data_IF_932887949067
#
_entry.id   IF_932887949067
#
_cell.length_a   1.000
_cell.length_b   1.000
_cell.length_c   1.000
_cell.angle_alpha   90.00
_cell.angle_beta   90.00
_cell.angle_gamma   90.00
#
_symmetry.space_group_name_H-M   'P 1'
#
loop_
_entity.id
_entity.type
_entity.pdbx_description
1 polymer ?
#
# COMPACT_ATOMS: atom_id res chain seq x y z
N UNK A 1 79.79 -32.36 -6.52
CA UNK A 1 79.43 -32.20 -4.52
C UNK A 1 79.36 -30.86 -4.49
N UNK A 2 78.70 -29.98 -4.17
CA UNK A 2 76.86 -30.51 -3.77
C UNK A 2 76.23 -29.40 -3.77
N UNK A 3 74.57 -29.32 -4.59
CA UNK A 3 73.80 -27.91 -4.21
C UNK A 3 73.77 -27.46 -2.86
N UNK A 4 73.23 -26.30 -2.98
CA UNK A 4 72.21 -25.69 -2.01
C UNK A 4 71.84 -24.32 -2.03
N UNK A 5 71.14 -23.89 -3.06
CA UNK A 5 70.39 -22.54 -2.93
C UNK A 5 69.54 -22.46 -1.64
N UNK A 6 70.16 -21.13 -1.19
CA UNK A 6 69.21 -21.14 0.23
C UNK A 6 68.09 -19.85 -0.22
N UNK A 7 66.78 -20.89 -0.70
CA UNK A 7 65.40 -20.22 -0.44
C UNK A 7 65.02 -20.24 0.94
N UNK A 8 65.00 -18.73 1.18
CA UNK A 8 63.99 -18.58 2.42
C UNK A 8 64.21 -17.00 2.76
N UNK A 9 62.72 -16.03 2.75
CA UNK A 9 61.82 -15.82 3.04
C UNK A 9 60.88 -15.30 2.39
N UNK A 10 59.84 -15.87 1.79
CA UNK A 10 58.58 -14.99 2.22
C UNK A 10 57.48 -15.75 2.32
N UNK A 11 57.33 -15.47 3.87
CA UNK A 11 56.17 -16.10 4.52
C UNK A 11 55.45 -14.79 5.34
N UNK A 12 55.59 -13.82 5.26
CA UNK A 12 54.54 -12.60 5.74
C UNK A 12 52.91 -12.58 5.28
N UNK A 13 52.57 -13.49 5.57
CA UNK A 13 51.34 -13.65 5.51
C UNK A 13 50.39 -14.39 6.33
N UNK A 14 49.25 -13.23 6.68
CA UNK A 14 47.94 -13.09 7.91
C UNK A 14 48.39 -13.71 9.32
N UNK A 15 48.63 -12.67 10.08
CA UNK A 15 48.34 -11.97 11.50
C UNK A 15 47.42 -11.02 11.03
N UNK A 16 45.75 -12.38 11.83
CA UNK A 16 44.62 -11.69 11.75
C UNK A 16 44.67 -10.90 13.22
N UNK A 17 44.30 -9.42 13.22
CA UNK A 17 44.67 -8.50 14.16
C UNK A 17 43.54 -9.23 15.67
N UNK A 18 43.90 -9.50 17.18
CA UNK A 18 43.05 -10.00 17.90
C UNK A 18 41.61 -9.60 17.91
N UNK A 19 40.35 -10.08 17.79
CA UNK A 19 39.26 -9.31 18.42
C UNK A 19 39.65 -8.77 19.53
N UNK A 20 38.44 -7.41 19.38
CA UNK A 20 38.57 -6.55 20.82
C UNK A 20 37.76 -7.57 21.51
N UNK A 21 38.00 -7.87 22.91
CA UNK A 21 37.35 -8.51 23.79
C UNK A 21 36.57 -7.51 24.70
N UNK A 22 35.18 -7.71 24.42
CA UNK A 22 34.07 -7.58 25.55
C UNK A 22 34.18 -7.99 27.16
N UNK A 23 34.22 -7.23 27.86
CA UNK A 23 34.87 -7.57 29.13
C UNK A 23 33.81 -6.33 29.84
N UNK A 24 33.76 -7.07 31.60
CA UNK A 24 32.98 -5.94 32.41
C UNK A 24 31.82 -6.93 32.67
N UNK A 25 30.96 -7.08 34.33
CA UNK A 25 29.93 -7.37 34.70
C UNK A 25 28.96 -8.01 33.99
N UNK A 26 28.23 -9.07 33.44
CA UNK A 26 27.43 -9.18 32.90
C UNK A 26 26.36 -8.70 33.50
N UNK A 27 25.73 -7.92 32.61
CA UNK A 27 24.38 -7.26 32.68
C UNK A 27 23.04 -8.40 32.31
N UNK A 28 22.42 -8.58 33.54
CA UNK A 28 21.29 -9.28 33.00
C UNK A 28 20.29 -9.13 32.15
N UNK A 29 19.86 -9.76 31.23
CA UNK A 29 18.85 -9.10 30.20
C UNK A 29 17.58 -9.10 30.39
N UNK A 30 17.03 -10.46 31.12
CA UNK A 30 16.14 -10.31 31.16
C UNK A 30 15.16 -10.06 32.38
N UNK A 31 15.03 -8.87 32.90
CA UNK A 31 14.16 -8.45 33.90
C UNK A 31 12.98 -7.62 33.53
N UNK A 32 11.98 -7.86 34.87
CA UNK A 32 10.73 -7.37 34.61
C UNK A 32 11.00 -5.64 34.80
N UNK A 33 10.27 -5.01 34.18
CA UNK A 33 10.71 -3.36 34.07
C UNK A 33 9.59 -3.17 35.66
N UNK A 34 9.95 -1.94 36.12
CA UNK A 34 9.54 -1.50 37.51
C UNK A 34 8.52 -1.17 37.71
N UNK A 35 8.11 -0.71 35.87
CA UNK A 35 6.39 0.41 35.83
C UNK A 35 5.95 -0.51 35.08
N UNK A 36 4.59 -0.51 35.27
CA UNK A 36 3.40 -0.96 34.37
C UNK A 36 3.20 -0.34 32.92
N UNK A 37 3.22 -0.86 31.90
CA UNK A 37 2.74 -0.34 31.18
C UNK A 37 1.55 -0.57 30.19
N UNK A 38 0.34 0.23 30.28
CA UNK A 38 -0.49 -0.18 29.65
C UNK A 38 0.04 -0.40 28.31
N UNK A 39 -0.92 -1.23 27.90
CA UNK A 39 -0.66 -2.26 26.47
C UNK A 39 -2.06 -2.64 25.62
N UNK A 40 -2.44 -1.35 24.43
CA UNK A 40 -4.02 -1.13 24.51
C UNK A 40 -4.50 -2.61 23.87
N UNK A 41 -6.16 -2.85 24.43
CA UNK A 41 -6.39 -4.01 23.95
C UNK A 41 -6.83 -4.18 22.41
N UNK A 42 -7.43 -2.96 21.88
CA UNK A 42 -7.99 -2.55 21.00
C UNK A 42 -7.04 -1.86 20.31
N UNK A 43 -6.51 -1.61 19.07
CA UNK A 43 -5.54 -1.52 18.77
C UNK A 43 -6.38 -0.78 17.11
N UNK A 44 -6.38 0.14 17.21
CA UNK A 44 -7.43 1.08 15.91
C UNK A 44 -6.49 0.92 14.54
N UNK A 45 -6.53 0.25 13.69
CA UNK A 45 -6.22 0.21 12.32
C UNK A 45 -5.43 1.82 11.67
N UNK A 46 -4.30 1.69 11.53
CA UNK A 46 -3.66 2.97 10.86
C UNK A 46 -2.99 2.88 9.33
N UNK A 47 -4.14 3.85 8.46
CA UNK A 47 -3.95 4.16 7.63
C UNK A 47 -2.79 4.89 6.99
N UNK A 48 -1.75 3.85 6.52
CA UNK A 48 -0.05 3.99 6.18
C UNK A 48 0.60 3.25 4.74
N UNK A 49 0.64 4.50 4.55
CA UNK A 49 1.77 3.27 2.96
C UNK A 49 2.90 2.57 4.07
N UNK A 50 2.94 0.79 3.97
CA UNK A 50 3.81 0.23 4.06
C UNK A 50 4.88 -0.21 3.19
N UNK A 51 6.28 -0.51 3.47
CA UNK A 51 6.93 -0.62 2.07
C UNK A 51 6.91 -2.13 1.12
N UNK A 52 5.92 -2.69 1.86
CA UNK A 52 5.64 -3.99 1.35
C UNK A 52 4.56 -3.80 -0.12
N UNK A 53 3.60 -2.65 -0.02
CA UNK A 53 3.23 -1.71 -0.82
C UNK A 53 3.76 -1.40 -2.31
N UNK A 54 3.99 -2.06 -3.20
CA UNK A 54 4.61 -1.97 -4.47
C UNK A 54 3.38 -0.58 -4.76
N UNK A 55 2.22 -0.72 -4.96
CA UNK A 55 1.34 0.26 -5.98
C UNK A 55 0.08 0.66 -4.84
N UNK A 56 -0.77 1.48 -5.64
CA UNK A 56 -1.97 2.08 -5.14
C UNK A 56 -2.90 0.75 -5.07
N UNK A 57 -3.24 -0.11 -5.97
CA UNK A 57 -3.94 -1.29 -5.67
C UNK A 57 -3.40 -2.00 -4.02
N UNK A 58 -2.57 -2.09 -4.35
CA UNK A 58 -1.90 -3.55 -3.03
C UNK A 58 -1.88 -2.60 -2.27
N UNK A 59 -2.04 -1.15 -1.56
CA UNK A 59 -1.93 -0.75 -0.85
C UNK A 59 -3.33 -0.99 -0.22
N UNK A 60 -4.91 -0.39 -1.25
CA UNK A 60 -5.56 -0.33 -0.91
C UNK A 60 -6.41 -1.55 -0.89
N UNK A 61 -5.59 -2.64 -1.41
CA UNK A 61 -6.62 -4.00 -0.88
C UNK A 61 -5.94 -4.27 0.35
N UNK A 62 -4.75 -3.96 0.74
CA UNK A 62 -4.70 -4.04 2.46
C UNK A 62 -5.41 -3.70 3.24
N UNK A 63 -5.23 -2.31 3.33
CA UNK A 63 -6.55 -1.04 3.65
C UNK A 63 -8.05 -1.67 4.21
N UNK A 64 -8.38 -2.43 2.82
CA UNK A 64 -9.54 -2.84 2.83
C UNK A 64 -9.64 -4.01 3.86
N UNK A 65 -9.15 -5.02 3.49
CA UNK A 65 -8.64 -5.73 4.07
C UNK A 65 -8.66 -6.14 5.78
N UNK A 66 -7.70 -4.88 6.09
CA UNK A 66 -7.23 -4.73 7.39
C UNK A 66 -8.19 -4.11 8.21
N UNK A 67 -9.16 -3.50 7.55
CA UNK A 67 -10.41 -2.69 8.28
C UNK A 67 -11.63 -3.08 7.94
N UNK A 68 -11.84 -3.83 6.98
CA UNK A 68 -12.87 -5.42 7.22
C UNK A 68 -13.59 -4.33 6.04
N UNK A 69 -13.25 -3.93 4.77
CA UNK A 69 -13.90 -3.10 3.62
C UNK A 69 -13.50 -3.94 3.05
N UNK A 70 -14.74 -3.60 1.69
CA UNK A 70 -14.33 -4.15 0.55
C UNK A 70 -13.64 -3.10 -0.81
N UNK A 71 -12.69 -3.51 -1.39
CA UNK A 71 -11.93 -2.67 -2.40
C UNK A 71 -12.40 -2.92 -3.82
N UNK A 72 -12.99 -2.03 -4.44
CA UNK A 72 -13.62 -2.05 -5.72
C UNK A 72 -12.61 -0.80 -6.80
N UNK A 73 -11.76 -1.86 -7.36
CA UNK A 73 -10.70 -1.07 -8.24
C UNK A 73 -11.68 -0.39 -10.25
N UNK A 74 -12.11 0.43 -10.44
CA UNK A 74 -12.30 0.45 -11.70
C UNK A 74 -11.47 1.22 -12.81
N UNK A 75 -10.40 1.49 -12.18
CA UNK A 75 -9.36 2.07 -13.43
C UNK A 75 -8.55 0.83 -14.09
N UNK A 76 -8.47 1.12 -15.10
CA UNK A 76 -7.57 0.36 -16.20
C UNK A 76 -6.10 0.30 -15.79
N UNK A 77 -5.58 0.40 -14.92
CA UNK A 77 -4.11 0.58 -14.86
C UNK A 77 -4.20 1.33 -13.32
N UNK A 78 -2.36 0.00 -12.89
CA UNK A 78 -2.31 0.43 -11.19
C UNK A 78 -1.24 1.44 -11.34
N UNK A 79 -1.18 2.16 -10.00
CA UNK A 79 -0.15 3.17 -10.00
C UNK A 79 1.14 2.77 -8.90
N UNK A 80 2.48 3.22 -8.81
CA UNK A 80 3.33 3.09 -7.91
C UNK A 80 3.03 3.99 -7.21
N UNK A 81 3.25 4.33 -5.68
CA UNK A 81 3.49 4.95 -4.34
C UNK A 81 4.52 5.89 -4.81
N UNK A 82 4.35 7.02 -4.72
CA UNK A 82 4.74 8.19 -4.83
C UNK A 82 5.20 8.54 -3.02
N UNK A 83 6.66 9.41 -2.87
CA UNK A 83 6.60 9.69 -1.87
C UNK A 83 5.93 10.71 -0.91
N UNK A 84 4.72 11.51 -1.45
CA UNK A 84 4.19 12.33 -0.58
C UNK A 84 3.19 11.03 0.03
N UNK A 85 2.75 9.95 -0.73
CA UNK A 85 1.48 8.69 -0.27
C UNK A 85 2.47 8.22 1.51
N UNK A 86 3.76 8.13 1.65
CA UNK A 86 4.51 7.89 2.53
C UNK A 86 4.20 8.90 3.86
N UNK A 87 3.70 9.78 3.72
CA UNK A 87 3.23 10.96 4.89
C UNK A 87 1.70 10.71 5.21
N UNK A 88 0.97 9.87 4.56
CA UNK A 88 -0.34 9.74 5.15
C UNK A 88 -0.01 8.65 6.56
N UNK A 89 -0.78 9.32 7.67
CA UNK A 89 -0.42 8.38 8.92
C UNK A 89 -1.74 9.03 9.57
N UNK A 90 -3.00 8.45 9.95
CA UNK A 90 -4.49 8.49 10.21
C UNK A 90 -5.04 7.27 10.56
N UNK A 91 -6.04 7.22 11.56
CA UNK A 91 -7.13 6.27 11.70
C UNK A 91 -8.22 6.51 11.31
N UNK A 92 -8.36 7.37 10.55
CA UNK A 92 -9.64 7.47 9.69
C UNK A 92 -9.36 7.62 8.23
N UNK A 93 -10.31 6.44 7.44
CA UNK A 93 -10.24 6.23 6.40
C UNK A 93 -10.59 7.34 5.42
N UNK A 94 -11.84 8.30 5.85
CA UNK A 94 -11.99 8.98 4.76
C UNK A 94 -10.74 10.51 4.65
N UNK A 95 -10.37 10.84 5.70
CA UNK A 95 -9.41 11.56 5.54
C UNK A 95 -8.16 11.06 4.99
N UNK A 96 -7.99 9.82 5.06
CA UNK A 96 -6.47 8.91 4.34
C UNK A 96 -6.76 9.11 2.54
N UNK A 97 -8.12 8.72 2.52
CA UNK A 97 -8.66 9.07 1.46
C UNK A 97 -8.73 10.42 0.47
N UNK A 98 -9.23 11.32 1.07
CA UNK A 98 -8.94 12.43 1.14
C UNK A 98 -7.63 13.36 0.52
N UNK A 99 -6.68 12.69 1.15
CA UNK A 99 -5.17 12.90 1.04
C UNK A 99 -4.57 12.19 -0.59
N UNK A 100 -5.22 10.73 -0.53
CA UNK A 100 -4.90 10.05 -2.02
C UNK A 100 -5.44 10.96 -2.90
N UNK A 101 -6.69 11.57 -3.16
CA UNK A 101 -7.19 12.34 -4.15
C UNK A 101 -6.67 13.40 -4.24
N UNK A 102 -5.80 13.75 -3.30
CA UNK A 102 -5.09 15.38 -3.50
C UNK A 102 -3.57 14.76 -4.23
N UNK A 103 -2.86 13.58 -3.53
CA UNK A 103 -1.97 13.31 -4.13
C UNK A 103 -2.37 12.79 -6.07
N UNK A 104 -3.12 11.80 -5.89
CA UNK A 104 -3.32 11.80 -7.43
C UNK A 104 -4.34 12.14 -8.26
N UNK A 105 -4.29 13.92 -7.96
CA UNK A 105 -5.49 14.45 -8.82
C UNK A 105 -4.95 14.65 -9.94
N UNK A 106 -3.50 15.08 -10.04
CA UNK A 106 -3.03 14.89 -11.47
C UNK A 106 -3.27 13.64 -12.89
N UNK A 107 -3.15 12.47 -11.74
CA UNK A 107 -3.72 11.64 -12.38
C UNK A 107 -4.80 11.05 -13.08
N UNK A 108 -6.03 11.87 -12.49
CA UNK A 108 -7.20 12.07 -12.58
C UNK A 108 -8.25 10.84 -11.64
N UNK A 109 -7.21 10.27 -10.82
CA UNK A 109 -7.88 8.93 -9.79
C UNK A 109 -8.93 10.14 -8.55
N UNK A 110 -9.78 9.21 -8.07
CA UNK A 110 -10.19 9.53 -7.28
C UNK A 110 -10.63 7.98 -6.57
N UNK A 111 -10.30 7.99 -5.01
CA UNK A 111 -10.81 7.26 -4.38
C UNK A 111 -11.78 8.05 -3.34
N UNK A 112 -12.86 7.28 -2.93
CA UNK A 112 -14.36 7.51 -2.45
C UNK A 112 -14.13 6.33 -1.66
N UNK A 113 -15.09 6.35 0.21
CA UNK A 113 -15.60 5.71 0.56
C UNK A 113 -16.62 5.71 0.91
N UNK A 114 -17.80 5.02 0.93
CA UNK A 114 -18.86 4.61 1.05
C UNK A 114 -19.13 3.40 2.35
N UNK A 115 -20.09 3.02 2.90
CA UNK A 115 -20.66 2.18 3.75
C UNK A 115 -19.99 0.90 3.48
N UNK A 116 -18.76 0.26 3.99
CA UNK A 116 -18.30 -0.82 3.84
C UNK A 116 -16.99 -1.21 2.51
N UNK A 117 -16.93 -0.15 1.62
CA UNK A 117 -16.37 0.01 -0.21
C UNK A 117 -15.43 1.26 0.58
N UNK A 118 -14.23 0.64 -0.24
CA UNK A 118 -13.14 1.82 -0.87
C UNK A 118 -13.64 1.83 -2.54
N UNK A 119 -13.98 2.57 -2.98
CA UNK A 119 -13.78 2.87 -4.72
C UNK A 119 -12.59 3.47 -5.08
N UNK A 120 -12.32 3.11 -6.31
CA UNK A 120 -11.28 3.89 -6.81
C UNK A 120 -11.70 4.12 -8.38
N UNK A 121 -11.63 5.12 -8.36
CA UNK A 121 -12.41 5.44 -10.20
C UNK A 121 -11.99 6.60 -10.67
N UNK A 122 -11.80 6.90 -12.37
CA UNK A 122 -11.41 8.32 -12.88
C UNK A 122 -12.39 8.99 -12.35
N UNK A 123 -11.48 10.20 -12.13
CA UNK A 123 -12.73 11.59 -11.18
C UNK A 123 -13.72 12.22 -12.34
N UNK A 124 -13.34 11.77 -13.42
CA UNK A 124 -14.48 12.15 -14.57
C UNK A 124 -15.54 11.32 -14.93
N UNK A 125 -15.44 9.69 -14.23
CA UNK A 125 -16.11 9.13 -14.13
C UNK A 125 -17.65 9.28 -13.45
N UNK A 126 -18.52 9.84 -13.70
CA UNK A 126 -19.07 10.45 -12.62
C UNK A 126 -20.64 9.41 -12.71
N UNK A 127 -21.16 8.89 -11.85
CA UNK A 127 -22.32 7.71 -12.04
C UNK A 127 -23.83 8.25 -12.28
N UNK A 128 -23.46 9.79 -11.91
CA UNK A 128 -24.90 10.07 -12.14
C UNK A 128 -25.03 10.44 -13.44
N UNK A 129 -24.07 10.50 -14.44
CA UNK A 129 -24.37 11.29 -15.93
C UNK A 129 -24.13 9.66 -16.68
N UNK A 130 -24.67 8.34 -16.17
CA UNK A 130 -24.37 7.25 -17.10
C UNK A 130 -25.81 6.88 -16.39
N UNK A 131 -26.90 7.58 -15.42
CA UNK A 131 -28.23 7.25 -15.28
C UNK A 131 -28.69 8.13 -16.13
N UNK A 132 -28.42 8.94 -16.74
CA UNK A 132 -29.00 10.32 -17.14
C UNK A 132 -29.37 9.95 -19.40
N UNK A 133 -28.24 8.97 -19.70
CA UNK A 133 -28.15 8.62 -20.57
C UNK A 133 -28.72 7.27 -21.41
N UNK A 134 -30.07 6.97 -20.93
CA UNK A 134 -31.10 6.49 -21.04
C UNK A 134 -32.31 6.88 -22.41
N UNK A 135 -31.82 6.68 -23.69
CA UNK A 135 -33.31 7.25 -24.55
C UNK A 135 -34.40 6.77 -24.60
N UNK A 136 -35.45 7.10 -24.30
CA UNK A 136 -36.67 6.47 -24.48
C UNK A 136 -37.15 6.58 -25.75
N UNK A 137 -36.95 5.61 -26.44
CA UNK A 137 -36.39 5.12 -27.85
C UNK A 137 -37.18 3.47 -27.62
N UNK A 138 -38.50 3.08 -28.05
CA UNK A 138 -38.94 2.08 -28.14
C UNK A 138 -40.51 1.85 -27.86
N UNK A 139 -42.04 3.21 -28.45
CA UNK A 139 -42.84 2.71 -28.18
C UNK A 139 -44.14 3.20 -29.37
N UNK A 140 -43.95 3.94 -30.71
CA UNK A 140 -44.49 3.88 -31.85
C UNK A 140 -43.88 4.05 -33.15
N UNK A 141 -44.39 2.37 -32.87
CA UNK A 141 -44.36 1.79 -34.93
C UNK A 141 -44.96 0.64 -34.80
N UNK A 142 -46.05 0.53 -35.19
CA UNK A 142 -47.04 -0.91 -35.60
C UNK A 142 -48.32 -0.78 -36.15
N UNK A 143 -48.45 -0.20 -36.92
CA UNK A 143 -50.00 -0.20 -37.44
C UNK A 143 -49.91 -1.88 -38.31
N UNK A 144 -51.32 -2.52 -38.59
CA UNK A 144 -51.98 -2.01 -40.06
C UNK A 144 -53.48 -1.51 -40.12
N UNK A 145 -53.63 -1.36 -41.22
CA UNK A 145 -55.13 -1.19 -42.14
C UNK A 145 -56.22 -1.66 -41.75
N UNK A 146 -57.56 -1.20 -41.70
CA UNK A 146 -58.81 -1.86 -41.85
C UNK A 146 -59.34 -1.07 -43.15
N UNK A 147 -59.66 -1.43 -44.39
CA UNK A 147 -60.28 -1.29 -45.22
C UNK A 147 -62.28 -1.37 -45.15
N UNK A 148 -62.77 -0.69 -45.11
CA UNK A 148 -64.28 -1.01 -45.63
C UNK A 148 -64.89 0.00 -46.22
N UNK A 149 -65.72 -0.41 -47.30
CA UNK A 149 -66.66 0.14 -48.17
C UNK A 149 -67.44 1.62 -47.65
#
# INVERSE_FOLDING_TARGET
>A
MSISLSATVVLAGCGTPSPKDFGGPWKPINRFQERSTAIPLNQKYEYFAAPMDGTLKSMLTRWAKDSGLVLSYQISSDYTLITPVTQIHTLDIHVAANQLNSIYRAQGIAVRVTDGQVQVVMANSNPAAAAAGKPAESLRQGAPVDSKS
#
